data_IF_140422231071
#
_entry.id   IF_140422231071
#
_cell.length_a   1.000
_cell.length_b   1.000
_cell.length_c   1.000
_cell.angle_alpha   90.00
_cell.angle_beta   90.00
_cell.angle_gamma   90.00
#
_symmetry.space_group_name_H-M   'P 1'
#
loop_
_entity.id
_entity.type
_entity.pdbx_description
1 polymer ?
#
# COMPACT_ATOMS: atom_id res chain seq x y z
N UNK A 1 35.86 15.02 6.69
CA UNK A 1 34.49 14.53 5.69
C UNK A 1 34.85 13.15 5.14
N UNK A 2 34.09 12.30 5.70
CA UNK A 2 34.33 10.61 5.28
C UNK A 2 34.24 11.00 3.60
N UNK A 3 35.73 9.81 2.77
CA UNK A 3 35.73 10.15 1.74
C UNK A 3 35.01 9.06 1.06
N UNK A 4 34.06 9.68 -0.25
CA UNK A 4 32.54 8.86 -0.77
C UNK A 4 33.63 8.23 -2.09
N UNK A 5 34.87 6.87 -1.58
CA UNK A 5 34.85 6.03 -2.44
C UNK A 5 35.01 4.69 -1.73
N UNK A 6 35.02 3.89 -2.38
CA UNK A 6 35.48 1.95 -2.01
C UNK A 6 36.02 1.26 -2.82
N UNK A 7 37.62 1.26 -2.18
CA UNK A 7 38.70 0.61 -3.36
C UNK A 7 38.89 1.83 -4.13
N UNK A 8 38.62 2.74 -4.48
CA UNK A 8 39.60 3.80 -5.07
C UNK A 8 37.93 4.02 -6.21
N UNK A 9 37.29 3.62 -6.17
CA UNK A 9 36.09 3.94 -7.57
C UNK A 9 34.92 4.77 -6.74
N UNK A 10 34.43 6.04 -7.21
CA UNK A 10 33.14 7.03 -6.42
C UNK A 10 32.36 5.99 -6.10
N UNK A 11 31.91 5.81 -4.87
CA UNK A 11 30.86 6.25 -4.37
C UNK A 11 29.64 6.64 -4.84
N UNK A 12 29.24 7.33 -5.89
CA UNK A 12 27.87 8.04 -6.29
C UNK A 12 27.74 7.33 -7.50
N UNK A 13 28.62 6.34 -7.90
CA UNK A 13 28.25 5.37 -8.92
C UNK A 13 27.79 4.01 -8.86
N UNK A 14 28.43 3.71 -7.61
CA UNK A 14 27.51 2.49 -7.29
C UNK A 14 26.50 2.80 -6.47
N UNK A 15 26.19 4.00 -5.78
CA UNK A 15 25.17 4.09 -4.77
C UNK A 15 23.82 4.50 -6.68
N UNK A 16 24.35 5.55 -7.68
CA UNK A 16 23.38 5.05 -8.46
C UNK A 16 22.52 4.00 -9.12
N UNK A 17 23.35 2.96 -9.19
CA UNK A 17 23.16 1.32 -9.35
C UNK A 17 21.62 1.24 -8.46
N UNK A 18 22.41 1.44 -7.40
CA UNK A 18 21.47 1.10 -6.58
C UNK A 18 20.13 1.60 -6.10
N UNK A 19 20.08 2.99 -6.48
CA UNK A 19 18.97 4.12 -6.70
C UNK A 19 18.08 3.67 -8.11
N UNK A 20 19.04 3.71 -9.53
CA UNK A 20 18.01 3.54 -10.51
C UNK A 20 17.78 1.85 -10.19
N UNK A 21 17.55 1.08 -9.27
CA UNK A 21 17.05 -0.26 -9.43
C UNK A 21 15.60 0.12 -8.41
N UNK A 22 16.04 0.42 -7.10
CA UNK A 22 15.42 0.19 -5.85
C UNK A 22 14.40 1.53 -5.97
N UNK A 23 14.40 2.68 -6.61
CA UNK A 23 13.46 3.66 -6.57
C UNK A 23 12.29 3.60 -7.87
N UNK A 24 12.97 2.88 -8.72
CA UNK A 24 11.62 2.28 -9.91
C UNK A 24 11.03 1.01 -9.37
N UNK A 25 11.82 0.27 -8.67
CA UNK A 25 11.07 -1.02 -7.84
C UNK A 25 9.94 -0.38 -7.10
N UNK A 26 10.41 0.61 -6.39
CA UNK A 26 9.25 0.14 -4.82
C UNK A 26 8.04 1.34 -5.98
N UNK A 27 8.31 2.04 -6.54
CA UNK A 27 7.31 2.45 -7.50
C UNK A 27 6.39 1.60 -8.08
N UNK A 28 7.45 0.72 -9.07
CA UNK A 28 6.65 -0.46 -9.64
C UNK A 28 5.66 -1.26 -8.40
N UNK A 29 6.26 -1.36 -7.49
CA UNK A 29 5.19 -2.59 -6.10
C UNK A 29 4.31 -1.02 -5.44
N UNK A 30 4.70 -0.38 -5.28
CA UNK A 30 3.65 0.38 -5.00
C UNK A 30 2.24 0.42 -5.99
N UNK A 31 2.54 0.99 -6.83
CA UNK A 31 1.53 0.98 -8.04
C UNK A 31 0.65 -0.58 -8.20
N UNK A 32 1.59 -1.39 -8.36
CA UNK A 32 0.91 -2.69 -8.13
C UNK A 32 -0.11 -3.26 -7.00
N UNK A 33 0.46 -2.82 -5.86
CA UNK A 33 -0.07 -3.08 -4.38
C UNK A 33 -1.12 -1.92 -4.61
N UNK A 34 -1.65 -0.80 -4.93
CA UNK A 34 -2.72 -0.35 -5.52
C UNK A 34 -3.16 -0.98 -5.85
N UNK A 35 -3.29 -1.17 -7.12
CA UNK A 35 -4.16 -1.67 -8.27
C UNK A 35 -4.53 -2.83 -7.75
N UNK A 36 -3.74 -4.23 -7.54
CA UNK A 36 -4.00 -5.36 -7.22
C UNK A 36 -3.87 -5.68 -6.14
N UNK A 37 -5.53 -6.40 -5.59
CA UNK A 37 -5.84 -6.54 -3.99
C UNK A 37 -4.90 -7.87 -4.05
N UNK A 38 -4.75 -8.83 -4.46
CA UNK A 38 -4.00 -9.76 -4.26
C UNK A 38 -2.44 -9.67 -3.93
N UNK A 39 -2.31 -9.17 -4.53
CA UNK A 39 -0.77 -8.76 -4.92
C UNK A 39 -0.12 -7.97 -3.39
N UNK A 40 -0.76 -7.40 -3.43
CA UNK A 40 -0.80 -6.90 -1.31
C UNK A 40 -0.74 -7.44 -0.63
N UNK A 41 -0.83 -8.57 -0.67
CA UNK A 41 -1.24 -9.80 1.16
C UNK A 41 0.51 -10.41 0.73
N UNK A 42 1.18 -10.32 -0.33
CA UNK A 42 2.33 -11.05 -0.45
C UNK A 42 3.46 -9.93 -0.01
N UNK A 43 3.30 -8.34 -0.98
CA UNK A 43 4.11 -7.50 -0.54
C UNK A 43 4.41 -7.20 1.34
N UNK A 44 2.86 -7.10 1.56
CA UNK A 44 3.18 -7.01 2.98
C UNK A 44 4.00 -5.67 3.70
N UNK A 45 4.95 -5.64 4.15
CA UNK A 45 6.04 -4.55 4.95
C UNK A 45 6.87 -4.46 3.85
N UNK A 46 7.47 -5.20 2.79
CA UNK A 46 8.66 -5.15 1.88
C UNK A 46 8.32 -3.88 1.19
N UNK A 47 7.51 -3.26 0.50
CA UNK A 47 7.19 -2.54 -0.14
C UNK A 47 7.40 -1.06 0.94
N UNK A 48 6.89 -0.63 1.85
CA UNK A 48 7.69 0.54 2.63
C UNK A 48 9.18 0.84 3.09
N UNK A 49 9.80 -0.77 3.01
CA UNK A 49 11.04 -0.95 3.54
C UNK A 49 11.93 -0.62 2.20
N UNK A 50 11.35 -1.09 1.34
CA UNK A 50 12.25 -0.88 0.09
C UNK A 50 12.27 0.40 -0.40
N UNK A 51 11.23 1.31 -0.19
CA UNK A 51 10.62 2.67 -1.07
C UNK A 51 11.48 3.55 0.19
N UNK A 52 11.72 2.78 1.70
CA UNK A 52 12.68 3.60 2.47
C UNK A 52 13.93 3.60 2.30
N UNK A 53 14.09 2.60 1.97
CA UNK A 53 15.97 2.38 1.59
C UNK A 53 16.52 2.79 0.10
N UNK A 54 15.29 3.63 -0.83
CA UNK A 54 14.98 3.86 -1.84
C UNK A 54 15.61 5.65 -1.29
N UNK A 55 14.33 5.95 -0.70
CA UNK A 55 14.66 7.43 0.22
C UNK A 55 15.66 7.68 0.55
N UNK A 56 16.19 6.80 2.04
CA UNK A 56 17.66 7.33 2.09
C UNK A 56 19.34 6.95 1.18
N UNK A 57 18.61 6.29 0.11
CA UNK A 57 19.92 6.16 -1.05
C UNK A 57 20.29 7.75 -1.68
N UNK A 58 18.96 7.98 -1.78
CA UNK A 58 19.11 10.12 -2.67
C UNK A 58 19.70 10.60 -2.09
N UNK A 59 19.97 11.09 -0.28
CA UNK A 59 20.84 12.11 -0.23
C UNK A 59 22.20 11.53 -0.37
N UNK A 60 22.29 10.12 -0.34
CA UNK A 60 24.00 9.32 -0.23
C UNK A 60 24.42 9.71 -1.43
N UNK A 61 23.60 9.46 -2.75
CA UNK A 61 24.00 9.74 -3.70
C UNK A 61 24.15 10.78 -4.26
N UNK A 62 23.55 11.88 -3.97
CA UNK A 62 23.47 13.41 -4.32
C UNK A 62 24.72 13.80 -3.48
N UNK A 63 24.69 13.48 -2.09
CA UNK A 63 26.15 14.05 -1.39
C UNK A 63 28.01 13.30 -2.30
N UNK A 64 27.63 11.85 -2.32
CA UNK A 64 28.66 11.34 -2.91
C UNK A 64 29.03 11.91 -4.63
N UNK A 65 27.63 12.65 -5.17
CA UNK A 65 27.69 13.27 -6.72
C UNK A 65 28.74 14.47 -6.72
N UNK A 66 28.06 15.56 -5.73
CA UNK A 66 28.60 16.48 -5.39
C UNK A 66 30.13 16.65 -5.07
N UNK A 67 30.73 15.46 -4.29
CA UNK A 67 32.30 15.35 -4.15
C UNK A 67 32.70 14.96 -5.14
N UNK A 68 32.31 14.44 -6.59
CA UNK A 68 32.75 13.85 -7.19
C UNK A 68 32.76 15.01 -8.48
N UNK A 69 31.87 16.14 -8.46
CA UNK A 69 31.81 17.24 -9.18
C UNK A 69 32.78 18.45 -9.38
N UNK A 70 33.23 18.07 -8.07
CA UNK A 70 34.62 18.85 -7.44
C UNK A 70 35.85 18.57 -8.09
N UNK A 71 35.58 16.83 -8.36
CA UNK A 71 36.91 16.01 -9.17
C UNK A 71 37.14 16.34 -10.70
N UNK A 72 36.09 16.33 -11.11
CA UNK A 72 36.05 16.34 -12.47
C UNK A 72 35.43 17.36 -13.48
N UNK A 73 35.52 18.57 -12.95
CA UNK A 73 35.10 19.87 -13.20
C UNK A 73 33.53 20.10 -13.81
N UNK A 74 33.44 21.16 -13.46
CA UNK A 74 31.17 21.73 -13.82
C UNK A 74 31.36 21.77 -15.19
N UNK A 75 30.89 20.95 -15.93
CA UNK A 75 30.51 21.17 -17.27
C UNK A 75 28.57 21.84 -17.30
N UNK A 76 28.41 22.35 -18.07
CA UNK A 76 26.81 23.18 -18.48
C UNK A 76 25.90 21.20 -18.17
N UNK A 77 26.34 20.05 -18.82
CA UNK A 77 25.84 19.24 -18.77
C UNK A 77 25.31 18.92 -17.49
N UNK A 78 26.66 18.67 -16.70
CA UNK A 78 26.76 18.01 -15.34
C UNK A 78 26.02 19.00 -14.59
N UNK A 79 26.22 20.02 -14.93
CA UNK A 79 25.12 21.48 -13.72
C UNK A 79 23.98 20.91 -13.77
N UNK A 80 23.16 20.38 -15.59
CA UNK A 80 22.25 20.08 -16.00
C UNK A 80 22.14 18.68 -14.93
N UNK A 81 22.66 17.56 -15.02
CA UNK A 81 22.51 16.85 -14.16
C UNK A 81 21.81 16.55 -12.77
N UNK A 82 23.29 17.43 -12.35
CA UNK A 82 22.77 17.72 -10.87
C UNK A 82 21.74 18.16 -10.17
N UNK A 83 21.44 19.60 -11.15
CA UNK A 83 20.04 20.38 -10.79
C UNK A 83 18.94 19.68 -11.25
N UNK A 84 19.13 18.17 -12.28
CA UNK A 84 17.43 17.50 -12.08
C UNK A 84 17.71 16.20 -10.74
N UNK A 85 18.67 15.90 -10.28
CA UNK A 85 19.14 15.08 -9.23
C UNK A 85 18.93 15.70 -7.59
N UNK A 86 19.06 17.06 -8.04
CA UNK A 86 18.13 17.36 -6.28
C UNK A 86 16.64 17.58 -6.44
N UNK A 87 16.27 17.37 -7.48
CA UNK A 87 14.34 17.04 -7.34
C UNK A 87 14.18 15.95 -7.05
N UNK A 88 15.07 14.59 -7.27
CA UNK A 88 14.66 13.82 -6.45
C UNK A 88 14.25 13.46 -5.42
N UNK A 89 14.74 13.76 -4.39
CA UNK A 89 14.27 13.69 -2.92
C UNK A 89 13.23 14.33 -2.70
N UNK A 90 12.19 15.37 -2.98
CA UNK A 90 10.82 15.19 -2.51
C UNK A 90 10.36 14.15 -3.46
N UNK A 91 10.22 13.53 -4.93
CA UNK A 91 9.75 12.36 -5.24
C UNK A 91 9.66 11.07 -4.06
N UNK A 92 11.10 10.81 -3.76
CA UNK A 92 11.74 10.14 -3.50
C UNK A 92 10.33 10.00 -1.77
N UNK A 93 10.20 11.10 -0.99
CA UNK A 93 9.62 11.34 0.68
C UNK A 93 8.43 10.50 -0.02
N UNK A 94 7.76 11.20 -1.22
CA UNK A 94 6.06 11.39 -1.49
C UNK A 94 5.71 9.70 -1.77
N UNK A 95 7.25 8.88 -2.19
CA UNK A 95 6.97 7.84 -2.70
C UNK A 95 6.82 6.73 -1.64
N UNK A 96 7.66 7.14 -0.48
CA UNK A 96 7.80 6.64 0.47
C UNK A 96 6.56 6.70 1.97
N UNK A 97 6.19 8.24 1.60
CA UNK A 97 4.97 8.34 2.68
C UNK A 97 3.76 7.73 1.95
N UNK A 98 3.21 8.03 0.25
CA UNK A 98 2.41 7.11 -0.13
C UNK A 98 2.21 5.44 0.14
N UNK A 99 3.43 5.11 -0.23
CA UNK A 99 3.25 3.55 0.24
C UNK A 99 3.05 3.34 1.61
N UNK A 100 4.11 3.84 2.55
CA UNK A 100 3.59 3.57 3.74
C UNK A 100 2.12 3.64 3.97
N UNK A 101 1.20 4.88 4.26
CA UNK A 101 -0.10 5.12 3.93
C UNK A 101 -1.07 4.12 3.29
N UNK A 102 -0.86 3.83 1.98
CA UNK A 102 -1.36 2.69 1.70
C UNK A 102 -1.55 1.15 2.62
N UNK A 103 0.25 0.92 2.57
CA UNK A 103 0.47 -0.27 3.62
C UNK A 103 -0.53 -0.05 5.22
N UNK A 104 -0.91 0.98 5.81
CA UNK A 104 -0.92 1.06 7.15
C UNK A 104 -2.67 1.40 6.71
N UNK A 105 -3.13 1.99 5.86
CA UNK A 105 -4.66 1.92 5.57
C UNK A 105 -5.37 0.04 5.47
N UNK A 106 -4.26 -0.61 4.83
CA UNK A 106 -5.08 -1.99 4.28
C UNK A 106 -4.51 -2.71 5.85
N UNK A 107 -3.68 -2.80 6.23
CA UNK A 107 -2.77 -3.24 7.71
C UNK A 107 -4.38 -2.91 8.71
N UNK A 108 -4.49 -1.90 9.30
CA UNK A 108 -5.85 -1.50 10.30
C UNK A 108 -7.44 -1.69 9.71
N UNK A 109 -7.12 -1.12 8.64
CA UNK A 109 -9.00 -0.92 7.69
C UNK A 109 -9.35 -2.38 7.25
N UNK A 110 -8.56 -3.14 6.42
CA UNK A 110 -8.88 -4.19 5.64
C UNK A 110 -9.61 -4.83 6.18
N UNK A 111 -8.54 -5.10 7.20
CA UNK A 111 -8.28 -6.58 8.21
C UNK A 111 -10.08 -6.64 9.08
N UNK A 112 -10.78 -5.19 9.14
CA UNK A 112 -11.98 -5.52 9.25
C UNK A 112 -13.62 -5.75 8.75
N UNK A 113 -12.87 -6.41 7.75
CA UNK A 113 -13.82 -6.65 6.66
C UNK A 113 -14.00 -8.24 6.40
N UNK A 114 -13.42 -9.05 6.94
CA UNK A 114 -13.13 -10.33 7.43
C UNK A 114 -14.80 -10.61 8.03
N UNK A 115 -15.42 -11.00 7.31
CA UNK A 115 -17.00 -11.89 7.43
C UNK A 115 -17.91 -11.13 8.40
N UNK A 116 -19.21 -10.48 8.21
CA UNK A 116 -20.05 -10.93 9.28
C UNK A 116 -20.45 -11.75 8.68
N UNK A 117 -20.31 -12.99 10.50
CA UNK A 117 -20.49 -14.50 10.45
C UNK A 117 -22.05 -14.74 9.42
N UNK A 118 -22.11 -14.80 8.58
CA UNK A 118 -23.40 -15.84 8.66
C UNK A 118 -23.89 -16.30 9.58
N UNK A 119 -24.87 -15.81 9.81
CA UNK A 119 -25.38 -17.29 11.26
C UNK A 119 -25.60 -18.78 10.48
N UNK A 120 -24.72 -19.25 10.91
CA UNK A 120 -24.83 -20.72 10.40
C UNK A 120 -25.86 -20.73 11.05
N UNK A 121 -27.00 -20.80 10.82
CA UNK A 121 -28.37 -21.43 11.45
C UNK A 121 -28.22 -22.98 11.40
N UNK A 122 -27.76 -23.28 12.59
CA UNK A 122 -27.77 -24.94 13.01
C UNK A 122 -29.14 -25.03 12.77
N UNK A 123 -29.40 -25.32 11.40
CA UNK A 123 -31.02 -26.17 11.12
C UNK A 123 -30.73 -27.35 11.61
N UNK A 124 -29.90 -27.99 11.92
CA UNK A 124 -29.61 -29.54 12.61
C UNK A 124 -30.71 -29.66 13.76
N UNK A 125 -31.14 -28.25 14.59
CA UNK A 125 -31.86 -28.41 16.04
C UNK A 125 -33.45 -28.56 16.15
N UNK A 126 -33.62 -28.10 14.71
CA UNK A 126 -35.22 -28.30 14.79
C UNK A 126 -36.18 -29.41 13.74
N UNK A 127 -35.69 -30.71 13.82
CA UNK A 127 -36.02 -31.83 13.83
C UNK A 127 -37.04 -32.72 14.77
N UNK A 128 -38.08 -32.56 15.12
CA UNK A 128 -38.99 -33.32 16.61
C UNK A 128 -38.15 -34.65 15.81
N UNK A 129 -37.86 -35.45 16.51
CA UNK A 129 -37.72 -37.23 16.22
C UNK A 129 -38.75 -37.63 17.02
N UNK A 130 -40.09 -38.12 16.11
CA UNK A 130 -41.06 -38.80 16.29
C UNK A 130 -41.10 -39.99 15.30
N UNK A 131 -41.44 -41.15 15.69
CA UNK A 131 -41.81 -41.30 16.79
C UNK A 131 -41.46 -43.43 16.63
N UNK A 132 -41.60 -43.81 17.81
CA UNK A 132 -42.57 -45.39 18.09
C UNK A 132 -42.40 -45.21 19.45
N UNK A 133 -44.29 -45.15 19.75
CA UNK A 133 -44.74 -45.93 20.43
C UNK A 133 -44.30 -46.57 22.06
N UNK A 134 -44.76 -46.84 23.42
CA UNK A 134 -44.41 -46.99 24.36
C UNK A 134 -44.87 -46.59 25.82
N UNK A 135 -46.26 -46.45 26.49
CA UNK A 135 -46.42 -46.63 27.49
C UNK A 135 -46.62 -45.66 28.73
N UNK A 136 -47.59 -45.22 28.85
CA UNK A 136 -48.14 -44.76 30.43
C UNK A 136 -47.57 -43.65 31.19
N UNK A 137 -48.47 -43.03 31.79
CA UNK A 137 -49.58 -42.62 32.63
C UNK A 137 -49.69 -41.15 32.99
N UNK A 138 -50.99 -40.66 33.32
CA UNK A 138 -51.78 -40.12 34.52
C UNK A 138 -50.96 -38.81 34.89
N UNK A 139 -51.19 -37.28 34.68
CA UNK A 139 -51.61 -36.64 35.83
C UNK A 139 -51.21 -35.27 35.80
N UNK A 140 -51.98 -34.57 35.60
CA UNK A 140 -52.61 -33.05 35.96
C UNK A 140 -51.42 -31.71 36.05
N UNK A 141 -51.47 -30.59 35.42
CA UNK A 141 -51.80 -29.81 35.82
C UNK A 141 -50.88 -28.37 34.97
N UNK A 142 -51.79 -27.31 34.77
CA UNK A 142 -51.95 -26.46 34.01
C UNK A 142 -51.54 -25.21 34.38
N UNK A 143 -50.23 -24.67 34.46
CA UNK A 143 -50.15 -23.32 34.66
C UNK A 143 -50.71 -22.39 33.49
N UNK A 144 -51.07 -21.24 33.72
CA UNK A 144 -51.03 -20.06 32.91
C UNK A 144 -50.20 -19.90 31.74
N UNK A 145 -50.23 -19.45 30.82
CA UNK A 145 -48.94 -19.17 29.94
C UNK A 145 -48.49 -17.68 30.33
N UNK A 146 -47.06 -17.06 30.50
CA UNK A 146 -46.53 -15.62 30.68
C UNK A 146 -46.92 -15.34 28.85
N UNK A 147 -46.92 -13.86 29.35
CA UNK A 147 -47.29 -13.34 28.14
C UNK A 147 -46.19 -13.25 26.76
N UNK A 148 -47.11 -13.32 25.56
CA UNK A 148 -46.56 -13.42 24.15
C UNK A 148 -45.46 -11.75 23.58
N UNK A 149 -45.79 -10.81 24.54
CA UNK A 149 -45.53 -9.41 24.41
C UNK A 149 -44.33 -9.42 24.25
N UNK A 150 -42.85 -10.48 25.23
CA UNK A 150 -41.84 -9.77 25.63
C UNK A 150 -41.18 -9.74 23.46
N UNK A 151 -41.30 -10.95 23.26
CA UNK A 151 -40.53 -11.86 22.07
C UNK A 151 -40.65 -10.55 20.98
N UNK A 152 -42.15 -10.24 20.64
CA UNK A 152 -42.69 -9.32 19.37
C UNK A 152 -42.14 -7.84 19.65
N UNK A 153 -42.06 -7.48 21.29
CA UNK A 153 -41.28 -6.15 21.54
C UNK A 153 -39.37 -6.14 21.07
N UNK A 154 -39.09 -7.20 21.30
CA UNK A 154 -37.20 -7.38 21.18
C UNK A 154 -37.36 -7.69 19.85
N UNK A 155 -38.08 -8.32 18.80
CA UNK A 155 -38.06 -8.68 17.59
C UNK A 155 -37.98 -7.18 16.69
N UNK A 156 -39.07 -6.52 17.80
CA UNK A 156 -39.21 -4.86 16.67
C UNK A 156 -38.48 -3.55 17.02
N UNK A 157 -37.45 -3.72 18.67
CA UNK A 157 -36.48 -3.56 18.49
C UNK A 157 -35.39 -3.84 18.40
N UNK A 158 -34.77 -4.84 17.67
CA UNK A 158 -33.60 -5.27 16.63
C UNK A 158 -34.10 -4.78 15.62
N UNK A 159 -35.22 -4.90 14.63
CA UNK A 159 -35.74 -3.99 13.26
C UNK A 159 -35.61 -2.98 13.57
N UNK A 160 -35.72 -2.29 14.61
CA UNK A 160 -35.01 -0.76 14.59
C UNK A 160 -33.79 -0.35 14.85
N UNK A 161 -33.23 -1.19 15.97
CA UNK A 161 -31.78 -1.04 15.79
C UNK A 161 -30.95 -0.92 14.57
N UNK A 162 -31.58 -2.00 13.85
CA UNK A 162 -30.89 -2.62 12.34
C UNK A 162 -30.74 -1.74 11.08
N UNK A 163 -32.34 -1.09 11.31
CA UNK A 163 -32.78 -0.06 10.16
C UNK A 163 -31.94 0.97 10.77
N UNK A 164 -31.51 1.86 12.11
CA UNK A 164 -31.25 2.71 12.27
C UNK A 164 -29.69 2.56 12.27
N UNK A 165 -28.90 1.41 12.37
CA UNK A 165 -27.51 1.15 11.72
C UNK A 165 -27.33 0.86 10.51
N UNK A 166 -28.57 0.63 9.47
CA UNK A 166 -27.96 0.43 8.15
C UNK A 166 -27.41 1.48 7.47
N UNK A 167 -27.94 2.94 7.85
CA UNK A 167 -27.05 4.15 7.20
C UNK A 167 -25.63 4.34 7.43
N UNK A 168 -25.35 4.00 8.81
CA UNK A 168 -24.59 4.35 9.64
C UNK A 168 -23.22 3.48 9.14
N UNK A 169 -23.59 2.43 8.72
CA UNK A 169 -22.56 0.80 7.81
C UNK A 169 -22.83 1.63 6.46
N UNK A 170 -23.64 1.94 5.74
CA UNK A 170 -23.34 2.19 4.23
C UNK A 170 -22.76 3.36 4.12
N UNK A 171 -22.28 4.64 5.29
CA UNK A 171 -21.62 5.59 5.16
C UNK A 171 -20.51 5.32 5.13
N UNK A 172 -20.04 4.00 6.22
CA UNK A 172 -18.49 4.00 6.63
C UNK A 172 -18.21 3.42 5.45
N UNK A 173 -18.88 2.27 4.67
CA UNK A 173 -18.64 1.49 3.75
C UNK A 173 -18.21 3.06 2.04
N UNK A 174 -19.36 4.18 1.93
CA UNK A 174 -19.50 4.48 0.95
C UNK A 174 -17.84 5.23 1.26
N UNK A 175 -17.59 5.88 2.38
CA UNK A 175 -15.60 6.69 2.86
C UNK A 175 -15.18 5.66 2.55
N UNK A 176 -14.62 4.78 3.65
CA UNK A 176 -13.98 3.32 2.66
C UNK A 176 -13.52 3.38 1.41
N UNK A 177 -14.83 3.62 0.96
CA UNK A 177 -14.17 3.43 -0.89
C UNK A 177 -13.69 4.91 -1.17
N UNK A 178 -14.05 5.62 -1.48
CA UNK A 178 -13.22 6.76 -1.84
C UNK A 178 -12.11 7.32 -1.21
N UNK A 179 -12.08 7.38 -0.37
CA UNK A 179 -10.30 7.27 -0.11
C UNK A 179 -9.87 5.68 -0.35
N UNK A 180 -10.05 4.61 -0.54
CA UNK A 180 -9.05 3.45 -1.50
C UNK A 180 -9.07 4.05 -3.00
N UNK A 181 -9.96 4.74 -3.42
CA UNK A 181 -9.81 5.25 -4.42
C UNK A 181 -8.95 6.30 -4.72
N UNK A 182 -8.89 7.29 -3.75
CA UNK A 182 -8.11 8.39 -3.22
C UNK A 182 -6.17 7.87 -3.26
N UNK A 183 -6.34 6.50 -2.57
CA UNK A 183 -5.36 6.01 -2.63
C UNK A 183 -4.42 5.18 -3.73
N UNK A 184 -5.33 5.01 -4.08
CA UNK A 184 -5.18 4.32 -5.88
C UNK A 184 -4.65 5.65 -6.75
N UNK A 185 -5.25 6.45 -6.35
CA UNK A 185 -5.21 7.49 -7.16
C UNK A 185 -3.46 8.43 -7.45
N UNK A 186 -3.43 8.60 -5.74
CA UNK A 186 -2.46 8.82 -5.71
C UNK A 186 -0.75 8.06 -5.43
N UNK A 187 -0.82 7.10 -5.26
CA UNK A 187 -0.31 5.84 -5.32
C UNK A 187 0.38 5.30 -6.44
N UNK A 188 -0.69 5.40 -7.84
CA UNK A 188 -0.36 5.36 -9.06
C UNK A 188 0.38 6.70 -9.78
N UNK A 189 -0.11 7.94 -9.51
CA UNK A 189 0.29 9.38 -9.85
C UNK A 189 1.67 9.38 -9.21
N UNK A 190 2.12 9.12 -7.98
CA UNK A 190 3.08 9.78 -7.46
C UNK A 190 4.07 8.60 -8.42
N UNK A 191 3.96 6.97 -8.57
CA UNK A 191 4.66 6.13 -9.07
C UNK A 191 5.31 6.49 -10.13
N UNK A 192 4.29 6.66 -11.13
CA UNK A 192 4.54 7.06 -12.48
C UNK A 192 5.54 8.45 -12.24
N UNK A 193 5.23 9.58 -11.89
CA UNK A 193 5.95 10.52 -11.60
C UNK A 193 7.24 10.68 -11.18
N UNK A 194 7.30 9.58 -10.10
CA UNK A 194 8.83 8.94 -9.17
C UNK A 194 9.53 8.18 -10.80
N UNK A 195 9.23 7.45 -11.20
CA UNK A 195 9.64 6.93 -12.29
C UNK A 195 9.96 6.97 -13.50
N UNK A 196 9.30 8.56 -14.12
CA UNK A 196 10.00 9.22 -14.95
C UNK A 196 11.15 10.14 -14.46
N UNK A 197 10.89 10.46 -13.13
CA UNK A 197 12.00 11.49 -12.76
C UNK A 197 13.26 10.91 -12.55
N UNK A 198 13.38 9.14 -12.16
CA UNK A 198 14.46 8.77 -12.23
C UNK A 198 15.04 8.33 -13.95
N UNK A 199 14.09 7.96 -15.21
CA UNK A 199 14.39 7.99 -16.44
C UNK A 199 15.23 9.42 -16.89
N UNK A 200 13.93 10.43 -16.50
CA UNK A 200 14.84 11.85 -16.95
C UNK A 200 16.33 12.20 -16.28
N UNK A 201 16.59 11.90 -14.99
CA UNK A 201 17.86 12.16 -14.06
C UNK A 201 18.81 11.13 -15.10
N UNK A 202 18.64 9.84 -15.39
CA UNK A 202 19.46 9.10 -16.15
C UNK A 202 20.13 9.55 -17.65
N UNK A 203 18.91 9.94 -18.20
CA UNK A 203 19.19 10.36 -19.79
C UNK A 203 20.34 11.90 -19.66
N UNK A 204 19.63 12.63 -18.35
CA UNK A 204 20.89 13.49 -18.38
C UNK A 204 22.36 13.20 -17.86
N UNK A 205 22.34 12.05 -17.23
CA UNK A 205 23.76 11.61 -16.78
C UNK A 205 24.40 11.15 -17.56
N UNK A 206 23.65 10.24 -18.86
CA UNK A 206 24.04 9.57 -19.87
C UNK A 206 24.69 10.45 -20.81
N UNK A 207 23.76 11.91 -21.10
CA UNK A 207 24.28 13.21 -22.03
C UNK A 207 25.51 13.33 -21.47
N UNK A 208 25.84 13.63 -20.07
CA UNK A 208 27.15 14.53 -19.55
C UNK A 208 28.32 13.21 -19.88
N UNK A 209 28.14 12.44 -20.11
CA UNK A 209 29.26 11.76 -20.08
C UNK A 209 29.63 11.28 -21.82
N UNK A 210 28.43 11.37 -22.38
CA UNK A 210 29.16 10.65 -23.53
C UNK A 210 28.40 11.74 -25.22
N UNK A 211 27.75 12.81 -24.66
CA UNK A 211 27.65 13.21 -25.62
C UNK A 211 28.89 14.50 -26.28
N UNK A 212 29.30 13.82 -27.49
CA UNK A 212 30.65 14.08 -28.15
C UNK A 212 31.47 12.85 -28.69
N UNK A 213 31.09 11.47 -27.93
CA UNK A 213 32.01 11.05 -27.48
C UNK A 213 31.56 9.84 -28.92
N UNK A 214 30.65 9.58 -29.25
CA UNK A 214 30.37 8.67 -30.25
C UNK A 214 30.16 9.31 -31.89
N UNK A 215 30.69 8.48 -32.54
CA UNK A 215 30.82 8.62 -33.92
C UNK A 215 30.24 7.85 -34.80
N UNK A 216 29.22 7.67 -35.73
CA UNK A 216 28.27 6.63 -36.63
C UNK A 216 29.22 5.87 -37.53
N UNK A 217 30.41 6.55 -38.14
CA UNK A 217 31.81 5.72 -38.56
C UNK A 217 33.10 5.28 -37.53
N UNK A 218 32.57 3.84 -37.56
CA UNK A 218 33.99 3.36 -36.44
C UNK A 218 34.77 3.64 -37.01
N UNK A 219 36.50 4.67 -36.22
CA UNK A 219 37.58 4.03 -36.78
C UNK A 219 38.51 3.30 -36.90
#
# INVERSE_FOLDING_TARGET
>A
MLPYEINGLPLHILLVHFVVIVIPAGALMTAAGAVWPAFRRKLGIVTPIVTLLGLLSVPLATNAGEWLQQRVGATPLIAAHVALGDTLLPWAIAQFLVSLVIWGWYRFFAASKAFPDAPVRRVSELVPVGGDTGGATRADARPAAPGLNGSAAAASAAVTAESAAAPRRRASLAVSLVVSIVLIVAGVGISAGTFYKVVQIGESGSSAVWQGSFSENPK
#
